data_IF_824508231857
#
_entry.id   IF_824508231857
#
_cell.length_a   1.000
_cell.length_b   1.000
_cell.length_c   1.000
_cell.angle_alpha   90.00
_cell.angle_beta   90.00
_cell.angle_gamma   90.00
#
_symmetry.space_group_name_H-M   'P 1'
#
loop_
_entity.id
_entity.type
_entity.pdbx_description
1 polymer ?
#
# COMPACT_ATOMS: atom_id res chain seq x y z
N UNK A 1 13.18 5.03 -2.01
CA UNK A 1 12.22 4.41 -2.50
C UNK A 1 11.00 5.23 -1.79
N UNK A 2 9.94 5.52 -2.75
CA UNK A 2 9.19 6.35 -1.39
C UNK A 2 7.52 5.28 -1.34
N UNK A 3 6.60 5.17 -0.73
CA UNK A 3 5.31 4.55 -0.76
C UNK A 3 4.44 5.25 0.07
N UNK A 4 3.93 5.92 -1.67
CA UNK A 4 2.79 7.00 -1.24
C UNK A 4 1.53 5.99 -0.88
N UNK A 5 1.21 6.26 0.65
CA UNK A 5 -0.10 5.38 0.91
C UNK A 5 -1.34 6.07 1.58
N UNK A 6 -2.30 6.17 0.62
CA UNK A 6 -3.78 7.06 1.26
C UNK A 6 -4.82 6.83 0.55
N UNK A 7 -5.79 7.07 -0.02
CA UNK A 7 -7.02 7.04 -0.71
C UNK A 7 -6.45 6.05 -1.69
N UNK A 8 -5.80 6.68 -2.41
CA UNK A 8 -4.82 5.54 -3.81
C UNK A 8 -3.42 5.51 -3.12
N UNK A 9 -2.71 4.51 -3.55
CA UNK A 9 -1.65 3.57 -3.00
C UNK A 9 -0.84 3.50 -3.99
N UNK A 10 0.82 4.42 -4.12
CA UNK A 10 1.47 3.71 -4.87
C UNK A 10 3.31 3.30 -4.03
N UNK A 11 4.03 2.83 -4.96
CA UNK A 11 5.25 3.13 -4.25
C UNK A 11 6.03 3.33 -5.72
N UNK A 12 6.92 4.29 -5.63
CA UNK A 12 7.89 4.70 -6.71
C UNK A 12 9.79 4.03 -6.43
N UNK A 13 10.22 3.84 -7.33
CA UNK A 13 11.60 3.79 -7.67
C UNK A 13 12.22 5.30 -7.75
N UNK A 14 13.09 5.53 -6.59
CA UNK A 14 14.25 7.08 -7.16
C UNK A 14 15.47 6.35 -6.95
N UNK A 15 16.23 6.87 -8.16
CA UNK A 15 17.85 6.40 -8.38
C UNK A 15 18.17 7.62 -9.08
N UNK A 16 19.38 7.99 -8.22
CA UNK A 16 19.92 9.82 -8.55
C UNK A 16 19.21 10.82 -8.27
N UNK A 17 17.79 10.82 -7.65
CA UNK A 17 17.19 11.75 -8.00
C UNK A 17 15.89 11.57 -9.21
N UNK A 18 16.02 10.54 -9.62
CA UNK A 18 15.31 10.35 -11.12
C UNK A 18 13.81 9.32 -10.88
N UNK A 19 12.68 9.07 -11.25
CA UNK A 19 12.08 8.31 -10.98
C UNK A 19 11.98 7.08 -12.13
N UNK A 20 12.46 5.70 -11.29
CA UNK A 20 12.92 4.86 -12.40
C UNK A 20 12.20 3.95 -12.73
N UNK A 21 11.04 3.74 -11.96
CA UNK A 21 9.74 2.56 -11.74
C UNK A 21 8.56 2.65 -11.18
N UNK A 22 7.75 2.62 -10.87
CA UNK A 22 6.54 2.94 -10.28
C UNK A 22 5.19 1.85 -10.78
N UNK A 23 4.68 1.92 -9.28
CA UNK A 23 3.26 0.65 -9.34
C UNK A 23 1.80 1.33 -10.24
N UNK A 24 1.69 2.11 -10.12
CA UNK A 24 0.72 2.67 -11.01
C UNK A 24 1.31 2.77 -12.07
N UNK A 25 -0.03 1.96 -13.35
CA UNK A 25 1.05 2.68 -14.88
C UNK A 25 -0.16 3.45 -15.54
N UNK A 26 -0.54 2.86 -16.59
CA UNK A 26 -1.59 3.91 -17.52
C UNK A 26 -2.92 4.56 -16.77
N UNK A 27 -3.32 3.90 -15.92
CA UNK A 27 -4.65 4.93 -14.85
C UNK A 27 -3.83 4.76 -13.66
N UNK A 28 -4.49 4.87 -12.24
CA UNK A 28 -4.60 5.06 -11.25
C UNK A 28 -5.19 4.08 -10.34
N UNK A 29 -5.43 2.78 -11.38
CA UNK A 29 -5.97 1.36 -10.74
C UNK A 29 -5.04 0.82 -10.70
N UNK A 30 -4.01 0.76 -11.85
CA UNK A 30 -2.99 -0.26 -11.53
C UNK A 30 -2.18 -0.49 -10.06
N UNK A 31 -1.22 -1.51 -9.78
CA UNK A 31 -0.38 -1.39 -8.61
C UNK A 31 -1.38 -2.09 -7.58
N UNK A 32 -0.92 -1.55 -6.16
CA UNK A 32 -1.56 -1.75 -5.16
C UNK A 32 -2.94 -1.70 -4.92
N UNK A 33 -3.18 -2.55 -4.21
CA UNK A 33 -4.46 -2.69 -3.25
C UNK A 33 -4.87 -1.11 -2.40
N UNK A 34 -6.03 -0.79 -3.15
CA UNK A 34 -6.27 0.76 -2.01
C UNK A 34 -7.83 0.85 -1.43
N UNK A 35 -8.06 1.78 -0.90
CA UNK A 35 -9.11 2.21 -0.32
C UNK A 35 -10.83 1.19 -1.12
N UNK A 36 -10.71 2.00 -2.02
CA UNK A 36 -11.88 1.32 -2.90
C UNK A 36 -11.79 0.65 -4.02
N UNK A 37 -10.37 1.08 -4.38
CA UNK A 37 -9.85 0.45 -5.86
C UNK A 37 -8.92 -0.71 -5.54
N UNK A 38 -9.55 -2.21 -6.14
CA UNK A 38 -8.99 -3.38 -6.78
C UNK A 38 -7.47 -3.35 -6.51
N UNK A 39 -6.83 -2.42 -7.25
CA UNK A 39 -5.34 -2.55 -7.74
C UNK A 39 -5.05 -3.75 -9.00
N UNK A 40 -3.80 -3.67 -9.30
CA UNK A 40 -3.50 -5.15 -10.09
C UNK A 40 -4.61 -6.32 -9.68
N UNK A 41 -5.15 -6.72 -11.02
CA UNK A 41 -5.79 -7.93 -10.93
C UNK A 41 -6.02 -8.64 -12.45
N UNK A 42 -5.89 -10.01 -12.09
CA UNK A 42 -5.80 -10.82 -13.43
C UNK A 42 -6.81 -10.33 -14.46
N UNK A 43 -6.02 -9.76 -15.75
CA UNK A 43 -7.28 -9.83 -17.53
C UNK A 43 -8.39 -11.08 -17.59
N UNK A 44 -7.76 -11.96 -17.41
CA UNK A 44 -8.68 -13.50 -17.68
C UNK A 44 -9.81 -13.27 -16.61
N UNK A 45 -9.78 -12.97 -15.58
CA UNK A 45 -10.86 -12.90 -14.43
C UNK A 45 -11.99 -11.48 -15.09
N UNK A 46 -11.44 -10.44 -15.55
CA UNK A 46 -12.76 -9.73 -16.31
C UNK A 46 -12.87 -9.90 -17.28
N UNK A 47 -12.12 -10.80 -18.03
CA UNK A 47 -13.01 -11.91 -19.38
C UNK A 47 -14.31 -12.86 -18.60
N UNK A 48 -13.81 -13.33 -17.74
CA UNK A 48 -14.97 -14.14 -17.66
C UNK A 48 -15.65 -13.57 -17.01
N UNK A 49 -15.80 -12.26 -15.85
CA UNK A 49 -16.79 -11.80 -15.27
C UNK A 49 -17.99 -10.92 -16.20
N UNK A 50 -16.80 -10.73 -17.79
CA UNK A 50 -18.04 -10.08 -18.60
C UNK A 50 -18.80 -11.35 -19.53
N UNK A 51 -18.12 -12.69 -19.55
CA UNK A 51 -18.36 -13.47 -20.76
C UNK A 51 -19.59 -14.88 -19.57
N UNK A 52 -19.42 -15.15 -18.20
CA UNK A 52 -19.75 -15.62 -17.50
C UNK A 52 -21.03 -15.01 -16.76
N UNK A 53 -20.74 -13.85 -15.90
CA UNK A 53 -21.56 -13.22 -15.86
C UNK A 53 -21.96 -11.72 -15.82
N UNK A 54 -22.33 -11.61 -17.64
CA UNK A 54 -22.86 -11.17 -18.27
C UNK A 54 -22.64 -9.31 -17.61
N UNK A 55 -21.21 -9.16 -16.70
CA UNK A 55 -20.96 -7.99 -16.46
C UNK A 55 -20.55 -6.78 -17.70
N UNK A 56 -21.63 -5.53 -17.77
CA UNK A 56 -21.03 -4.85 -19.21
C UNK A 56 -19.23 -4.17 -18.53
N UNK A 57 -18.13 -3.48 -19.79
CA UNK A 57 -17.18 -3.04 -19.04
C UNK A 57 -17.65 -1.67 -18.15
N UNK A 58 -18.18 -0.86 -18.22
CA UNK A 58 -19.17 0.15 -17.08
C UNK A 58 -19.37 -0.73 -15.85
N UNK A 59 -19.76 -1.80 -15.59
CA UNK A 59 -20.42 -2.28 -14.31
C UNK A 59 -18.47 -2.94 -14.07
N UNK A 60 -17.65 -3.44 -14.69
CA UNK A 60 -16.35 -3.84 -14.22
C UNK A 60 -15.30 -2.35 -13.88
N UNK A 61 -15.68 -1.62 -14.62
CA UNK A 61 -14.61 -0.24 -14.23
C UNK A 61 -15.30 0.22 -12.47
N UNK A 62 -16.36 0.32 -12.72
CA UNK A 62 -17.16 0.55 -11.49
C UNK A 62 -16.90 0.02 -9.96
N UNK A 63 -17.22 -1.46 -10.73
CA UNK A 63 -16.45 -2.39 -9.46
C UNK A 63 -14.96 -2.19 -9.23
N UNK A 64 -14.15 -2.15 -10.06
CA UNK A 64 -12.53 -1.95 -9.96
C UNK A 64 -12.42 -0.70 -9.37
N UNK A 65 -12.95 0.32 -9.92
CA UNK A 65 -12.61 1.64 -9.06
C UNK A 65 -13.21 2.43 -7.87
N UNK A 66 -14.39 1.92 -7.34
CA UNK A 66 -15.38 2.13 -6.53
C UNK A 66 -15.73 1.52 -5.48
N UNK A 67 -15.98 -0.11 -6.07
CA UNK A 67 -16.84 -0.85 -5.27
C UNK A 67 -15.48 -2.11 -5.16
N UNK A 68 -13.88 -1.68 -4.62
CA UNK A 68 -13.07 -3.03 -4.82
C UNK A 68 -12.25 -2.29 -3.23
N UNK A 69 -11.11 -3.06 -3.32
CA UNK A 69 -10.00 -2.75 -2.64
C UNK A 69 -10.54 -3.03 -0.58
N UNK A 70 -10.31 -2.43 0.01
CA UNK A 70 -10.05 -2.10 1.27
C UNK A 70 -11.91 -2.60 2.21
N UNK A 71 -12.42 -1.29 1.08
CA UNK A 71 -14.05 -1.22 1.26
C UNK A 71 -14.75 -2.78 1.17
N UNK A 72 -14.13 -3.91 -0.19
CA UNK A 72 -14.94 -5.21 -0.87
C UNK A 72 -14.48 -6.02 -0.05
N UNK A 73 -13.30 -6.05 0.55
CA UNK A 73 -12.82 -6.81 1.24
C UNK A 73 -13.06 -7.04 2.51
N UNK A 74 -13.24 -5.76 3.74
CA UNK A 74 -14.28 -5.43 4.75
C UNK A 74 -15.41 -5.68 4.71
N UNK A 75 -15.93 -5.39 4.13
CA UNK A 75 -17.22 -5.10 3.53
C UNK A 75 -17.84 -3.84 4.68
N UNK A 76 -16.88 -3.26 5.35
CA UNK A 76 -17.40 -2.49 6.64
C UNK A 76 -16.94 -1.14 6.34
N UNK A 77 -15.67 -0.64 5.91
CA UNK A 77 -14.75 0.69 5.79
C UNK A 77 -13.68 -0.01 4.80
N UNK A 78 -13.17 1.70 4.11
CA UNK A 78 -11.95 1.66 3.40
C UNK A 78 -11.42 1.96 4.33
N UNK A 79 -11.05 2.71 5.84
CA UNK A 79 -9.96 3.64 6.17
C UNK A 79 -9.68 1.88 6.98
N UNK A 80 -8.19 2.06 7.00
CA UNK A 80 -7.48 1.12 7.81
C UNK A 80 -7.71 1.32 9.49
N UNK A 81 -7.24 2.82 9.72
CA UNK A 81 -7.59 2.64 10.80
C UNK A 81 -9.04 2.00 11.69
N UNK A 82 -10.37 2.20 11.16
CA UNK A 82 -11.39 1.69 11.26
C UNK A 82 -11.31 0.14 11.27
N UNK A 83 -10.06 -0.28 10.39
CA UNK A 83 -10.04 -1.96 9.94
C UNK A 83 -9.20 -2.29 11.28
N UNK A 84 -8.11 -1.53 11.48
CA UNK A 84 -7.44 -1.62 12.88
C UNK A 84 -8.35 -1.94 14.03
N UNK A 85 -9.46 -1.37 14.26
CA UNK A 85 -9.79 -1.87 15.50
C UNK A 85 -11.15 -2.40 15.63
N UNK A 86 -11.73 -2.68 13.82
CA UNK A 86 -12.64 -3.47 13.87
C UNK A 86 -12.05 -5.25 14.14
N UNK A 87 -10.96 -5.44 13.37
CA UNK A 87 -9.42 -6.52 14.06
C UNK A 87 -9.46 -6.48 15.01
N UNK A 88 -9.07 -5.80 16.03
CA UNK A 88 -8.91 -5.86 17.12
C UNK A 88 -10.50 -6.13 17.95
N UNK A 89 -11.50 -6.12 17.55
CA UNK A 89 -12.69 -6.50 18.44
C UNK A 89 -13.04 -7.58 17.31
N UNK A 90 -11.89 -8.59 16.80
CA UNK A 90 -12.35 -9.98 16.56
C UNK A 90 -13.16 -9.99 15.14
N UNK A 91 -13.03 -8.86 13.91
CA UNK A 91 -13.09 -8.53 12.37
C UNK A 91 -12.39 -9.24 12.09
N UNK A 92 -13.19 -11.10 11.37
CA UNK A 92 -12.09 -11.27 10.49
C UNK A 92 -11.74 -10.81 9.25
N UNK A 93 -13.17 -10.27 8.35
CA UNK A 93 -13.16 -9.56 7.19
C UNK A 93 -12.06 -8.14 7.27
N UNK A 94 -11.89 -7.55 8.09
CA UNK A 94 -11.20 -6.59 8.54
C UNK A 94 -9.51 -6.67 8.92
N UNK A 95 -9.66 -8.17 9.31
CA UNK A 95 -8.29 -8.69 9.40
C UNK A 95 -7.54 -9.38 7.74
N UNK A 96 -8.22 -9.73 7.47
CA UNK A 96 -8.24 -10.05 5.89
C UNK A 96 -7.89 -8.79 5.20
N UNK A 97 -8.65 -7.80 5.29
CA UNK A 97 -8.35 -6.68 3.95
C UNK A 97 -7.23 -6.04 4.85
N UNK A 98 -6.52 -5.81 5.88
CA UNK A 98 -5.62 -5.10 6.24
C UNK A 98 -4.14 -6.51 5.83
N UNK A 99 -4.49 -7.67 6.40
CA UNK A 99 -3.29 -8.99 5.25
C UNK A 99 -3.37 -8.82 3.88
N UNK A 100 -4.16 -8.42 3.05
CA UNK A 100 -4.24 -8.21 1.66
C UNK A 100 -3.41 -6.67 1.57
N UNK A 101 -3.94 -6.02 1.93
CA UNK A 101 -3.36 -4.54 1.67
C UNK A 101 -1.93 -4.36 1.83
N UNK A 102 -1.60 -4.94 3.13
CA UNK A 102 0.05 -5.02 3.54
C UNK A 102 1.00 -6.13 2.71
N UNK A 103 0.57 -7.16 2.36
CA UNK A 103 0.88 -7.81 1.52
C UNK A 103 1.29 -7.38 -0.14
N UNK A 104 -0.20 -6.44 -0.39
CA UNK A 104 0.22 -5.96 -1.78
C UNK A 104 1.27 -4.84 -1.49
N UNK A 105 1.26 -3.94 -0.07
CA UNK A 105 2.61 -2.81 -0.38
C UNK A 105 3.40 -3.42 -0.38
N UNK A 106 4.09 -4.71 0.46
CA UNK A 106 4.98 -5.31 0.37
C UNK A 106 5.64 -5.41 -0.71
N UNK A 107 4.63 -6.60 -1.81
CA UNK A 107 4.41 -6.87 -2.88
C UNK A 107 5.31 -5.63 -4.10
N UNK A 108 4.73 -4.57 -3.82
CA UNK A 108 5.21 -3.23 -4.32
C UNK A 108 6.37 -3.22 -4.14
N UNK A 109 7.08 -2.92 -2.63
CA UNK A 109 8.02 -2.30 -2.26
C UNK A 109 9.71 -2.97 -2.30
N UNK A 110 9.17 -4.74 -3.00
CA UNK A 110 9.69 -5.69 -2.94
C UNK A 110 10.16 -5.25 -4.81
N UNK A 111 8.93 -5.59 -5.67
CA UNK A 111 9.35 -5.18 -7.00
C UNK A 111 10.07 -4.06 -7.52
N UNK A 112 9.75 -2.84 -6.50
CA UNK A 112 10.57 -1.57 -7.00
C UNK A 112 12.03 -1.56 -6.47
N UNK A 113 12.44 -2.67 -5.63
CA UNK A 113 13.93 -2.74 -5.56
C UNK A 113 14.66 -3.24 -6.49
N UNK A 114 13.99 -4.11 -7.54
CA UNK A 114 14.90 -4.62 -8.92
C UNK A 114 15.50 -3.42 -9.78
N UNK A 115 14.68 -2.26 -8.99
CA UNK A 115 14.77 -1.24 -10.34
C UNK A 115 16.18 -0.80 -9.68
N UNK A 116 16.69 -0.98 -8.48
CA UNK A 116 17.85 0.06 -8.14
C UNK A 116 18.97 -0.75 -7.81
N UNK A 117 20.18 0.00 -7.51
CA UNK A 117 21.40 -1.13 -7.15
C UNK A 117 21.89 -1.32 -5.55
N UNK A 118 20.61 -0.57 -4.91
CA UNK A 118 20.87 -0.61 -3.38
C UNK A 118 19.58 0.36 -3.20
N UNK A 119 19.02 -0.40 -1.97
CA UNK A 119 17.87 0.04 -1.05
C UNK A 119 18.62 1.41 -0.33
N UNK A 120 19.23 2.95 -0.57
CA UNK A 120 19.31 3.34 0.51
C UNK A 120 18.25 4.13 1.95
N UNK A 121 17.35 4.01 0.98
CA UNK A 121 15.70 4.27 2.30
C UNK A 121 14.63 4.06 1.88
N UNK A 122 13.40 3.70 2.76
CA UNK A 122 12.04 4.07 2.30
C UNK A 122 11.10 4.98 2.95
N UNK A 123 10.98 6.04 2.15
CA UNK A 123 10.29 7.03 2.88
C UNK A 123 8.38 6.31 2.60
N UNK A 124 7.58 6.54 3.99
CA UNK A 124 6.43 6.56 3.69
C UNK A 124 5.78 8.21 3.70
N UNK A 125 5.04 7.75 3.50
CA UNK A 125 4.01 9.51 2.88
C UNK A 125 2.55 9.19 2.59
N UNK A 126 1.42 10.11 2.72
CA UNK A 126 0.11 10.30 2.57
C UNK A 126 -0.36 9.74 3.63
N UNK A 127 -1.96 9.66 4.06
CA UNK A 127 -1.92 10.06 5.07
C UNK A 127 -1.93 8.50 5.86
N UNK A 128 -2.16 7.34 5.04
CA UNK A 128 -1.62 5.85 6.04
C UNK A 128 -0.55 5.46 5.76
N UNK A 129 0.81 5.92 5.34
CA UNK A 129 1.66 6.11 5.35
C UNK A 129 2.47 7.14 6.66
N UNK A 130 1.79 8.05 6.76
CA UNK A 130 1.65 9.07 7.56
C UNK A 130 1.21 8.88 9.49
N UNK A 131 -0.28 8.71 9.64
CA UNK A 131 -0.61 8.37 10.38
C UNK A 131 -0.94 6.68 11.20
N UNK A 132 -0.43 5.83 10.31
CA UNK A 132 -0.97 4.71 10.57
C UNK A 132 0.12 3.80 10.61
N UNK A 133 0.79 3.79 12.33
CA UNK A 133 1.63 2.85 12.64
C UNK A 133 1.79 1.03 12.46
N UNK A 134 0.52 0.68 12.72
CA UNK A 134 0.22 -0.65 12.22
C UNK A 134 0.81 -1.21 10.95
N UNK A 135 0.22 -0.39 10.18
CA UNK A 135 0.25 -0.72 8.33
C UNK A 135 1.57 -0.63 8.16
N UNK A 136 2.12 0.64 8.49
CA UNK A 136 4.13 0.54 8.76
C UNK A 136 4.97 -0.48 8.93
N UNK A 137 4.20 -0.95 10.32
CA UNK A 137 5.05 -2.29 10.65
C UNK A 137 4.67 -3.27 10.23
N UNK A 138 3.50 -3.66 9.78
CA UNK A 138 3.20 -4.97 9.19
C UNK A 138 3.47 -4.59 7.84
N UNK A 139 4.21 -3.64 6.63
CA UNK A 139 5.14 -3.73 5.64
C UNK A 139 6.22 -4.15 6.00
N UNK A 140 6.79 -3.77 6.62
CA UNK A 140 8.40 -3.57 7.14
C UNK A 140 9.09 -4.79 7.74
N UNK A 141 8.22 -5.39 8.61
CA UNK A 141 8.63 -6.53 9.74
C UNK A 141 8.74 -7.42 8.70
N UNK A 142 8.44 -7.82 7.79
CA UNK A 142 8.06 -9.06 6.63
C UNK A 142 9.21 -8.85 5.70
N UNK A 143 10.11 -7.56 5.46
CA UNK A 143 10.94 -7.23 4.42
C UNK A 143 12.24 -7.23 4.84
N UNK A 144 12.84 -8.06 5.72
CA UNK A 144 14.20 -8.54 6.23
C UNK A 144 15.23 -8.84 4.97
N UNK A 145 14.70 -9.49 4.14
CA UNK A 145 15.66 -9.88 3.25
C UNK A 145 16.15 -8.80 2.47
N UNK A 146 15.42 -7.20 1.98
CA UNK A 146 15.53 -6.12 1.75
C UNK A 146 16.09 -5.20 2.76
N UNK A 147 16.62 -5.41 4.32
CA UNK A 147 17.22 -5.41 5.49
C UNK A 147 16.57 -4.09 5.89
N UNK A 148 15.01 -4.01 5.73
CA UNK A 148 13.76 -3.32 6.48
C UNK A 148 13.74 -4.29 7.98
N UNK A 149 13.41 -3.59 9.17
CA UNK A 149 13.43 -4.49 9.76
C UNK A 149 11.91 -3.81 10.48
N UNK A 150 10.83 -4.48 11.15
CA UNK A 150 9.92 -3.78 12.37
C UNK A 150 10.45 -2.72 13.90
N UNK A 151 9.50 -2.28 14.71
CA UNK A 151 9.46 -1.68 15.44
C UNK A 151 9.48 -0.23 15.09
N UNK A 152 8.27 0.44 14.25
CA UNK A 152 7.90 1.24 13.29
C UNK A 152 6.60 1.47 13.78
N UNK A 153 6.44 0.82 15.22
CA UNK A 153 4.82 1.25 16.00
C UNK A 153 4.90 2.34 16.86
N UNK A 154 5.28 3.63 16.02
CA UNK A 154 5.71 4.81 16.54
C UNK A 154 4.77 6.18 15.70
N UNK A 155 4.22 6.90 16.40
CA UNK A 155 3.68 8.17 15.36
C UNK A 155 4.71 9.02 15.31
N UNK A 156 4.27 9.49 14.30
CA UNK A 156 5.43 10.27 13.28
C UNK A 156 4.94 11.75 14.21
N UNK A 157 6.19 12.79 13.76
CA UNK A 157 6.14 14.08 14.32
C UNK A 157 5.21 14.68 12.72
N UNK A 158 4.88 15.65 13.00
CA UNK A 158 4.83 16.48 11.81
C UNK A 158 5.49 17.60 10.95
N UNK A 159 6.97 16.56 10.97
CA UNK A 159 7.91 16.49 10.42
C UNK A 159 8.43 15.68 9.87
N UNK A 160 9.71 15.48 8.58
CA UNK A 160 9.94 14.30 8.23
C UNK A 160 10.59 14.03 9.50
N UNK A 161 11.01 12.63 9.47
CA UNK A 161 11.41 11.79 11.01
C UNK A 161 11.81 10.64 10.51
N UNK A 162 13.02 10.36 10.74
CA UNK A 162 13.63 8.77 10.55
C UNK A 162 12.58 7.99 12.01
N UNK A 163 11.89 6.87 11.55
CA UNK A 163 11.25 5.92 12.41
C UNK A 163 11.83 4.57 12.37
N UNK A 164 13.00 4.49 11.76
CA UNK A 164 13.28 3.32 12.05
C UNK A 164 14.50 3.72 13.35
N UNK A 165 14.72 2.12 13.68
CA UNK A 165 16.21 2.37 14.68
C UNK A 165 17.29 2.50 14.40
N UNK A 166 18.21 3.17 15.36
CA UNK A 166 19.35 3.94 14.51
C UNK A 166 20.30 2.30 14.46
N UNK A 167 21.38 2.67 13.51
CA UNK A 167 22.04 1.59 12.98
C UNK A 167 20.88 0.59 12.10
N UNK A 168 19.75 0.73 11.60
CA UNK A 168 18.94 0.12 10.86
C UNK A 168 19.93 -0.16 9.24
N UNK A 169 19.69 -1.20 8.90
CA UNK A 169 20.28 -1.93 7.13
C UNK A 169 19.78 -0.48 6.27
N UNK A 170 18.44 -0.39 6.26
CA UNK A 170 17.57 0.24 5.39
C UNK A 170 16.66 1.34 6.32
N UNK A 171 16.66 2.98 6.48
CA UNK A 171 16.64 3.82 7.42
C UNK A 171 14.73 3.85 6.81
N UNK A 172 14.08 4.00 7.31
CA UNK A 172 12.66 4.31 7.29
C UNK A 172 12.07 5.91 8.05
N UNK A 173 11.97 6.45 7.46
CA UNK A 173 11.60 7.60 6.80
C UNK A 173 10.14 7.46 6.41
N UNK A 174 9.33 8.85 7.65
CA UNK A 174 8.07 9.54 7.09
C UNK A 174 8.24 10.61 6.96
N UNK A 175 7.53 11.43 5.84
CA UNK A 175 7.86 12.48 5.42
C UNK A 175 6.12 13.15 5.14
N UNK A 176 5.40 13.75 5.73
CA UNK A 176 4.11 14.23 5.97
C UNK A 176 4.27 14.94 4.32
N UNK A 177 3.03 14.42 4.01
CA UNK A 177 2.81 15.30 1.95
C UNK A 177 2.12 16.88 2.71
N UNK A 178 2.98 17.69 2.06
CA UNK A 178 2.59 19.23 1.98
C UNK A 178 1.63 19.61 0.96
N UNK A 179 0.99 18.37 0.37
CA UNK A 179 -0.13 19.12 -0.38
C UNK A 179 -1.26 19.53 0.12
N UNK A 180 -0.77 21.54 0.09
CA UNK A 180 -1.76 22.16 0.10
C UNK A 180 -2.00 22.80 -1.05
#
# INVERSE_FOLDING_TARGET
MIARLGGGCSVCAVRGGRSVDTTMGFTPLEGLVMSHRSGGVDPGALTWLQTRHRLSAQDIEDALNRDSGLLALSGTSDDTRDLVRSRAAGDARAALALAVFTHHCRRGVAAMTASLDRLDGLVFTGHIGEDQPEVREEVCVRLTVLGLAGGLRTHAAARPEIISRPGARVPVMVVPTGEE
#
